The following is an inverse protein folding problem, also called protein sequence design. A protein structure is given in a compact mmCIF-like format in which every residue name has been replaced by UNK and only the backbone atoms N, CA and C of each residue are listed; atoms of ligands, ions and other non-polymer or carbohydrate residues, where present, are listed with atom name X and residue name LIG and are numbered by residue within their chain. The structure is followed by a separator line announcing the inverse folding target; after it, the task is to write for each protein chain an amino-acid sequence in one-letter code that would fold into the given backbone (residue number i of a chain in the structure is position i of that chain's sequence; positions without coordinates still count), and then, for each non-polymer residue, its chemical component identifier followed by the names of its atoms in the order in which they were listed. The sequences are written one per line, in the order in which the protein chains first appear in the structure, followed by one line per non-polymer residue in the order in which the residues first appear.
data_IF_376225697644
#
_entry.id   IF_376225697644
#
_cell.length_a   1.000
_cell.length_b   1.000
_cell.length_c   1.000
_cell.angle_alpha   90.00
_cell.angle_beta   90.00
_cell.angle_gamma   90.00
#
_symmetry.space_group_name_H-M   'P 1'
#
loop_
_entity.id
_entity.type
_entity.pdbx_description
1 polymer ?
#
# COMPACT_ATOMS: atom_id res chain seq x y z
N UNK A 1 -1.29 8.10 -11.13
CA UNK A 1 -2.64 8.24 -11.03
C UNK A 1 -3.10 6.63 -11.26
N UNK A 2 -4.20 6.37 -11.09
CA UNK A 2 -5.09 5.02 -11.68
C UNK A 2 -5.37 5.03 -12.97
N UNK A 3 -5.25 5.94 -13.77
CA UNK A 3 -4.91 6.30 -15.23
C UNK A 3 -4.34 6.15 -15.79
N UNK A 4 -3.33 5.94 -15.56
CA UNK A 4 -2.11 5.41 -15.94
C UNK A 4 -1.60 4.43 -17.01
N UNK A 5 -1.68 4.46 -18.28
CA UNK A 5 -1.47 2.69 -18.71
C UNK A 5 0.08 1.93 -17.79
N UNK A 6 -0.52 0.67 -18.43
CA UNK A 6 0.44 -0.33 -17.80
C UNK A 6 2.07 -0.35 -18.23
N UNK A 7 1.84 -0.15 -19.67
CA UNK A 7 3.33 0.38 -19.94
C UNK A 7 3.91 1.24 -19.84
N UNK A 8 3.10 2.48 -19.64
CA UNK A 8 4.12 3.61 -19.15
C UNK A 8 4.43 3.54 -17.35
N UNK A 9 3.74 2.83 -16.76
CA UNK A 9 4.33 2.04 -15.44
C UNK A 9 5.60 1.30 -15.67
N UNK A 10 5.48 0.41 -16.73
CA UNK A 10 6.78 -0.61 -17.34
C UNK A 10 7.27 0.11 -17.57
N UNK A 11 7.74 1.34 -18.09
CA UNK A 11 9.16 1.89 -18.86
C UNK A 11 9.25 2.95 -17.90
N UNK A 12 8.95 2.69 -16.41
CA UNK A 12 9.62 3.78 -15.42
C UNK A 12 10.32 2.36 -14.21
N UNK A 13 10.09 0.98 -14.99
CA UNK A 13 11.11 0.28 -14.03
C UNK A 13 11.09 0.01 -12.53
N UNK A 14 9.62 -0.14 -11.78
CA UNK A 14 10.00 0.34 -10.85
C UNK A 14 9.78 -0.66 -9.75
N UNK A 15 11.24 -0.26 -8.33
CA UNK A 15 11.27 -1.51 -7.69
C UNK A 15 9.56 -1.50 -6.92
N UNK A 16 9.04 -1.28 -6.67
CA UNK A 16 7.82 -1.72 -5.75
C UNK A 16 6.75 -0.51 -5.96
N UNK A 17 5.55 -1.00 -5.85
CA UNK A 17 4.13 0.21 -6.12
C UNK A 17 3.21 -0.02 -4.61
N UNK A 18 3.07 1.50 -4.65
CA UNK A 18 2.40 1.61 -3.35
C UNK A 18 0.88 2.61 -3.65
N UNK A 19 -0.40 1.31 -3.70
CA UNK A 19 -1.36 1.88 -3.90
C UNK A 19 -1.98 2.48 -2.44
N UNK A 20 -2.51 4.20 -2.51
CA UNK A 20 -2.91 4.55 -1.46
C UNK A 20 -4.39 4.28 -1.07
N UNK A 21 -5.22 4.86 -0.11
CA UNK A 21 -6.21 4.61 0.03
C UNK A 21 -6.72 5.81 -0.94
N UNK A 22 -8.48 5.63 -0.58
CA UNK A 22 -9.52 6.35 -1.39
C UNK A 22 -10.90 6.22 -0.94
N UNK A 23 -11.49 7.25 -0.96
CA UNK A 23 -12.84 7.45 -0.63
C UNK A 23 -14.45 6.45 -0.77
N UNK A 24 -13.95 6.11 -1.92
CA UNK A 24 -14.90 4.83 -2.70
C UNK A 24 -14.91 3.36 -2.16
N UNK A 25 -15.93 2.86 -2.30
CA UNK A 25 -15.81 1.57 -2.01
C UNK A 25 -15.56 0.81 -3.63
N UNK A 26 -14.75 0.01 -3.18
CA UNK A 26 -14.16 -0.89 -4.48
C UNK A 26 -14.88 -1.53 -5.76
N UNK A 27 -16.34 -1.75 -5.19
CA UNK A 27 -16.61 -2.78 -5.74
C UNK A 27 -18.33 -1.92 -6.72
N UNK A 28 -18.08 -0.79 -6.71
CA UNK A 28 -18.92 1.01 -7.28
C UNK A 28 -18.41 0.64 -9.18
N UNK A 29 -19.23 0.88 -9.41
CA UNK A 29 -18.87 0.74 -11.21
C UNK A 29 -17.79 1.75 -11.65
N UNK A 30 -17.91 3.24 -11.00
CA UNK A 30 -17.19 4.20 -10.68
C UNK A 30 -16.32 4.42 -9.89
N UNK A 31 -15.75 3.73 -9.45
CA UNK A 31 -14.26 3.22 -8.92
C UNK A 31 -12.82 3.49 -9.44
N UNK A 32 -12.12 3.74 -8.87
CA UNK A 32 -10.80 4.19 -9.25
C UNK A 32 -10.23 2.89 -9.57
N UNK A 33 -10.29 1.89 -10.62
CA UNK A 33 -9.43 0.86 -10.61
C UNK A 33 -8.64 0.99 -11.47
N UNK A 34 -7.77 0.37 -11.12
CA UNK A 34 -6.54 -0.29 -12.77
C UNK A 34 -6.65 -1.31 -12.93
N UNK A 35 -6.29 -1.83 -14.62
CA UNK A 35 -6.41 -3.37 -15.27
C UNK A 35 -5.17 -4.55 -14.33
N UNK A 36 -6.19 -5.14 -13.70
CA UNK A 36 -5.48 -6.92 -13.25
C UNK A 36 -3.95 -6.78 -13.76
N UNK A 37 -3.66 -6.51 -14.93
CA UNK A 37 -2.51 -6.98 -15.37
C UNK A 37 -1.02 -5.95 -14.30
N UNK A 38 -1.31 -5.11 -13.65
CA UNK A 38 -0.99 -4.15 -12.77
C UNK A 38 -0.25 -5.61 -11.73
N UNK A 39 -0.95 -6.40 -11.33
CA UNK A 39 -0.74 -7.53 -10.29
C UNK A 39 0.41 -8.81 -11.29
N UNK A 40 0.38 -8.38 -11.83
CA UNK A 40 1.38 -9.33 -13.71
C UNK A 40 2.72 -8.88 -13.69
N UNK A 41 2.75 -7.35 -13.03
CA UNK A 41 4.38 -7.01 -13.28
C UNK A 41 5.48 -7.56 -12.33
N UNK A 42 5.38 -8.50 -11.94
CA UNK A 42 6.27 -8.88 -10.97
C UNK A 42 7.35 -7.88 -10.00
N UNK A 43 6.74 -6.95 -9.67
CA UNK A 43 6.82 -5.85 -8.43
C UNK A 43 6.44 -6.33 -7.86
N UNK A 44 6.79 -6.08 -6.47
CA UNK A 44 6.09 -5.97 -5.10
C UNK A 44 5.59 -5.04 -5.02
N UNK A 45 3.85 -5.09 -4.00
CA UNK A 45 2.76 -4.25 -4.26
C UNK A 45 2.62 -4.08 -2.30
N UNK A 46 2.30 -2.96 -2.36
CA UNK A 46 1.96 -2.39 -0.72
C UNK A 46 0.60 -1.87 -1.38
N UNK A 47 -0.72 -2.32 -0.40
CA UNK A 47 -1.78 -1.86 -0.52
C UNK A 47 -2.42 -1.05 0.64
N UNK A 48 -2.54 0.05 0.62
CA UNK A 48 -3.65 0.84 2.25
C UNK A 48 -4.95 1.42 1.58
N UNK A 49 -5.55 0.89 2.97
CA UNK A 49 -7.12 1.05 2.80
C UNK A 49 -7.69 0.35 1.54
N UNK A 50 -8.09 1.27 1.02
CA UNK A 50 -8.75 1.55 -0.08
C UNK A 50 -8.12 0.42 -1.42
N UNK A 51 -6.44 0.41 -1.33
CA UNK A 51 -5.41 0.09 -1.96
C UNK A 51 -5.48 -1.59 -1.51
N UNK A 52 -5.65 -1.80 -0.23
CA UNK A 52 -6.15 -3.19 -0.01
C UNK A 52 -6.91 -3.73 -0.52
N UNK A 53 -8.22 -3.32 -0.27
CA UNK A 53 -9.74 -3.84 -0.95
C UNK A 53 -9.41 -3.58 -2.94
N UNK A 54 -8.55 -3.03 -3.66
CA UNK A 54 -8.55 -3.18 -4.71
C UNK A 54 -7.63 -4.40 -4.53
N UNK A 55 -6.55 -4.50 -4.53
CA UNK A 55 -6.10 -5.86 -4.35
C UNK A 55 -6.76 -6.74 -4.21
N UNK A 56 -7.25 -7.06 -3.05
CA UNK A 56 -8.44 -8.33 -3.07
C UNK A 56 -9.15 -8.42 -3.63
N UNK A 57 -9.50 -7.06 -4.13
CA UNK A 57 -10.77 -7.36 -5.07
C UNK A 57 -10.38 -7.86 -6.50
N UNK A 58 -9.18 -7.29 -7.02
CA UNK A 58 -8.97 -7.86 -8.18
C UNK A 58 -8.18 -9.48 -8.74
N UNK A 59 -7.57 -9.42 -7.33
CA UNK A 59 -7.42 -11.12 -6.96
C UNK A 59 -8.23 -11.96 -6.88
N UNK A 60 -9.40 -11.89 -6.83
CA UNK A 60 -10.45 -12.59 -6.45
C UNK A 60 -11.21 -12.87 -5.39
N UNK A 61 -10.66 -11.91 -4.31
CA UNK A 61 -11.42 -12.03 -3.01
C UNK A 61 -12.33 -11.13 -3.29
N UNK A 62 -12.95 -10.98 -1.81
CA UNK A 62 -14.21 -10.34 -1.69
C UNK A 62 -14.26 -9.41 -0.47
N UNK A 63 -14.85 -8.50 -0.90
CA UNK A 63 -15.36 -7.07 0.53
C UNK A 63 -16.16 -6.77 0.66
N UNK A 64 -16.71 -7.00 2.01
CA UNK A 64 -17.76 -6.77 2.62
C UNK A 64 -18.28 -5.11 2.89
N UNK A 65 -19.24 -4.77 2.91
CA UNK A 65 -19.68 -4.07 3.32
C UNK A 65 -20.29 -3.48 4.58
N UNK A 66 -19.32 -2.56 5.56
CA UNK A 66 -19.94 -2.53 6.96
C UNK A 66 -21.48 -2.84 7.39
N UNK A 67 -22.35 -2.97 8.32
CA UNK A 67 -23.50 -3.16 8.90
C UNK A 67 -23.26 -3.07 9.95
N UNK A 68 -24.68 -3.30 10.74
CA UNK A 68 -24.85 -2.57 11.90
C UNK A 68 -24.18 -3.68 13.27
N UNK A 69 -23.69 -4.84 12.70
CA UNK A 69 -22.92 -5.93 13.37
C UNK A 69 -21.12 -6.22 12.56
N UNK A 70 -20.98 -5.37 12.20
CA UNK A 70 -19.30 -5.72 11.05
C UNK A 70 -18.80 -4.13 10.85
N UNK A 71 -17.98 -4.25 11.42
CA UNK A 71 -15.92 -3.95 11.18
C UNK A 71 -16.04 -2.25 10.60
N UNK A 72 -16.36 -1.53 10.35
CA UNK A 72 -16.37 0.22 10.68
C UNK A 72 -15.33 0.33 11.03
N UNK A 73 -14.26 1.08 11.31
CA UNK A 73 -13.50 1.16 12.33
C UNK A 73 -13.13 2.61 12.12
N UNK A 74 -13.21 3.56 12.87
CA UNK A 74 -12.40 5.22 12.62
C UNK A 74 -11.68 5.23 13.82
N UNK A 75 -10.59 6.17 13.73
CA UNK A 75 -9.57 6.28 14.82
C UNK A 75 -8.50 5.46 15.61
N UNK A 76 -7.65 6.06 16.42
CA UNK A 76 -6.90 4.70 16.83
C UNK A 76 -7.29 3.60 17.53
N UNK A 77 -6.51 2.25 16.91
CA UNK A 77 -7.61 0.91 17.07
C UNK A 77 -6.16 0.03 17.52
N UNK A 78 -6.16 -0.53 18.38
CA UNK A 78 -5.12 -1.31 18.92
C UNK A 78 -5.31 -3.02 17.72
N UNK A 79 -4.18 -3.39 17.31
CA UNK A 79 -3.57 -4.29 16.51
C UNK A 79 -2.37 -5.20 16.87
N UNK A 80 -2.49 -6.30 16.61
CA UNK A 80 -1.56 -7.14 17.05
C UNK A 80 -0.90 -7.61 15.70
N UNK A 81 0.55 -8.09 15.48
CA UNK A 81 1.03 -8.31 14.24
C UNK A 81 1.56 -9.51 14.10
N UNK A 82 2.12 -9.80 12.87
CA UNK A 82 2.74 -11.33 13.65
C UNK A 82 4.41 -10.58 12.52
N UNK A 83 4.94 -10.48 14.16
CA UNK A 83 6.09 -10.10 13.14
C UNK A 83 7.40 -10.80 12.52
N UNK A 84 6.78 -11.93 12.29
CA UNK A 84 7.36 -12.66 11.35
C UNK A 84 7.11 -12.34 9.65
N UNK A 85 5.95 -11.39 8.94
CA UNK A 85 5.99 -10.99 8.07
C UNK A 85 6.96 -9.52 7.67
N UNK A 86 8.20 -9.27 6.95
CA UNK A 86 8.92 -8.82 6.39
C UNK A 86 8.41 -7.20 6.78
N UNK A 87 7.00 -6.94 6.55
CA UNK A 87 6.56 -5.66 6.70
C UNK A 87 6.68 -4.96 8.35
N UNK A 88 6.60 -5.98 9.07
CA UNK A 88 6.31 -6.56 10.38
C UNK A 88 7.85 -6.37 11.14
N UNK A 89 8.74 -6.68 10.46
CA UNK A 89 9.75 -7.32 10.97
C UNK A 89 10.58 -6.44 11.98
N UNK A 90 11.07 -6.96 13.11
CA UNK A 90 11.44 -5.76 14.28
C UNK A 90 10.83 -4.60 14.89
N UNK A 91 9.76 -4.66 14.42
CA UNK A 91 8.36 -3.76 15.52
C UNK A 91 7.86 -4.40 16.31
N UNK A 92 6.65 -3.80 17.43
CA UNK A 92 6.26 -4.36 18.19
C UNK A 92 4.94 -4.89 18.20
N UNK A 93 4.88 -6.08 18.46
CA UNK A 93 3.63 -7.24 18.15
C UNK A 93 2.17 -6.61 18.56
N UNK A 94 2.41 -5.74 19.49
CA UNK A 94 1.21 -4.59 19.51
C UNK A 94 1.52 -3.06 19.18
N UNK A 95 0.22 -2.87 18.40
CA UNK A 95 0.52 -1.16 18.16
C UNK A 95 -0.61 -0.78 18.09
N UNK A 96 -0.62 0.56 17.98
CA UNK A 96 -2.00 1.72 18.00
C UNK A 96 -1.81 1.88 16.33
N UNK A 97 -2.40 1.91 15.81
CA UNK A 97 -3.01 2.16 14.51
C UNK A 97 -4.35 3.10 14.15
N UNK A 98 -4.09 3.66 12.96
CA UNK A 98 -5.35 4.78 12.68
C UNK A 98 -6.05 4.00 11.13
N UNK A 99 -7.04 3.75 11.79
CA UNK A 99 -8.27 3.60 11.02
C UNK A 99 -9.47 4.01 10.52
N UNK A 100 -9.40 4.06 9.35
CA UNK A 100 -10.73 5.18 8.53
C UNK A 100 -11.40 4.26 7.22
N UNK A 101 -12.57 3.35 7.73
CA UNK A 101 -12.99 2.47 6.84
C UNK A 101 -14.03 2.32 6.97
N UNK A 102 -15.31 1.94 5.86
CA UNK A 102 -16.24 1.55 6.06
C UNK A 102 -16.79 0.05 5.36
N UNK A 103 -15.83 -0.28 4.28
CA UNK A 103 -15.96 -1.30 4.03
C UNK A 103 -14.04 -2.37 4.11
N UNK A 104 -14.59 -3.68 4.28
CA UNK A 104 -13.41 -4.58 5.06
C UNK A 104 -13.43 -5.62 4.26
N UNK A 105 -12.21 -6.22 3.96
CA UNK A 105 -12.08 -7.74 3.36
C UNK A 105 -12.22 -8.60 4.13
N UNK A 106 -13.54 -9.74 3.61
CA UNK A 106 -14.38 -10.89 3.61
C UNK A 106 -13.82 -11.63 3.67
N UNK A 107 -13.31 -11.71 2.31
CA UNK A 107 -12.15 -13.04 1.99
C UNK A 107 -11.45 -12.88 1.24
N UNK A 108 -10.10 -13.34 1.43
CA UNK A 108 -8.86 -13.14 1.04
C UNK A 108 -9.07 -14.05 -0.64
N UNK A 109 -7.95 -13.80 -1.06
CA UNK A 109 -7.73 -14.56 -2.51
C UNK A 109 -6.50 -15.44 -2.04
N UNK A 110 -6.65 -16.32 -2.81
CA UNK A 110 -5.65 -17.52 -2.79
C UNK A 110 -4.24 -17.15 -2.87
N UNK A 111 -3.40 -17.92 -1.63
CA UNK A 111 -2.18 -17.01 -1.32
C UNK A 111 -1.82 -16.37 -0.38
N UNK A 112 -2.97 -15.69 0.00
CA UNK A 112 -3.14 -14.23 0.56
C UNK A 112 -3.21 -15.35 2.34
N UNK A 113 -2.74 -14.92 3.55
CA UNK A 113 -2.49 -14.67 4.87
C UNK A 113 -3.06 -13.32 5.72
N UNK A 114 -3.40 -13.55 6.77
CA UNK A 114 -3.38 -12.30 7.29
C UNK A 114 -2.14 -12.43 8.49
N UNK A 115 -1.80 -11.13 8.71
CA UNK A 115 -0.52 -10.90 9.13
C UNK A 115 -0.91 -10.20 10.06
N UNK A 116 -1.79 -9.20 10.64
CA UNK A 116 -2.33 -8.55 11.48
C UNK A 116 -3.64 -8.44 11.49
N UNK A 117 -4.45 -7.93 12.70
CA UNK A 117 -5.76 -8.16 13.05
C UNK A 117 -6.28 -7.15 14.32
N UNK A 118 -7.31 -6.64 14.39
CA UNK A 118 -8.24 -5.65 15.70
C UNK A 118 -9.19 -6.48 16.15
N UNK A 119 -9.55 -6.58 17.08
CA UNK A 119 -10.88 -6.76 17.94
C UNK A 119 -12.23 -7.14 16.81
N UNK A 120 -12.01 -6.16 15.33
CA UNK A 120 -13.27 -6.02 14.74
C UNK A 120 -12.52 -6.08 13.35
N UNK A 121 -11.51 -6.42 13.02
CA UNK A 121 -11.07 -6.24 11.53
C UNK A 121 -9.96 -7.29 11.31
N UNK A 122 -10.60 -8.74 10.71
CA UNK A 122 -10.16 -9.90 11.20
C UNK A 122 -8.85 -9.82 10.21
N UNK A 123 -8.38 -9.17 9.23
CA UNK A 123 -7.78 -8.63 7.70
C UNK A 123 -7.08 -7.26 8.02
N UNK A 124 -6.41 -6.39 9.52
CA UNK A 124 -6.36 -5.06 9.56
C UNK A 124 -5.32 -5.27 8.65
N UNK A 125 -4.16 -6.61 8.50
CA UNK A 125 -3.01 -6.92 7.83
C UNK A 125 -2.79 -7.90 7.20
N UNK A 126 -2.50 -7.97 5.59
CA UNK A 126 -2.11 -9.55 4.89
C UNK A 126 -1.34 -9.23 4.24
N UNK A 127 -0.94 -10.49 3.78
CA UNK A 127 0.57 -11.16 3.01
C UNK A 127 0.14 -11.99 1.82
N UNK A 128 0.97 -12.20 0.99
CA UNK A 128 1.12 -12.96 -0.26
C UNK A 128 2.95 -12.60 -0.14
N UNK A 129 3.60 -13.51 0.22
CA UNK A 129 5.05 -13.77 -0.02
C UNK A 129 5.57 -13.70 -1.20
N UNK A 130 5.08 -14.91 -2.02
CA UNK A 130 5.05 -15.69 -3.01
C UNK A 130 5.01 -14.66 -4.12
N UNK A 131 4.21 -13.68 -4.05
CA UNK A 131 3.94 -12.36 -4.98
C UNK A 131 5.04 -11.45 -4.50
N UNK A 132 5.17 -10.98 -3.47
CA UNK A 132 5.55 -9.71 -2.52
C UNK A 132 4.31 -8.70 -2.65
N UNK A 133 3.31 -9.18 -2.44
CA UNK A 133 2.34 -8.65 -2.19
C UNK A 133 1.67 -8.38 -0.64
N UNK A 134 1.63 -7.29 0.09
CA UNK A 134 0.92 -6.62 1.55
C UNK A 134 0.15 -5.96 1.44
N UNK A 135 -0.63 -5.86 2.46
CA UNK A 135 -1.62 -4.55 2.57
C UNK A 135 -2.15 -4.58 3.74
N UNK A 136 -2.10 -3.04 4.19
CA UNK A 136 -3.30 -2.89 5.73
C UNK A 136 -4.25 -2.31 5.48
N UNK A 137 -5.55 -2.39 5.92
CA UNK A 137 -6.14 -2.14 5.91
C UNK A 137 -6.35 -0.78 6.70
N UNK A 138 -5.65 -0.35 7.62
CA UNK A 138 -5.15 1.28 8.44
C UNK A 138 -4.72 2.19 7.58
N UNK A 139 -4.09 2.98 7.94
CA UNK A 139 -3.14 4.10 7.46
C UNK A 139 -2.11 4.01 8.13
N UNK A 140 -0.74 3.69 7.49
CA UNK A 140 0.64 3.75 8.41
C UNK A 140 1.47 4.87 7.85
N UNK A 141 0.76 5.40 6.84
CA UNK A 141 1.25 6.67 6.10
C UNK A 141 0.98 8.20 7.43
N UNK A 142 0.47 8.02 8.08
CA UNK A 142 -0.35 9.16 8.75
C UNK A 142 0.45 8.91 10.53
N UNK A 143 0.52 10.24 11.24
CA UNK A 143 1.19 10.06 12.40
C UNK A 143 0.45 9.60 13.45
N UNK A 144 -0.72 9.18 13.66
CA UNK A 144 -1.29 8.57 14.75
C UNK A 144 -1.01 7.16 14.42
N UNK A 145 -0.40 6.28 13.35
CA UNK A 145 -0.02 4.93 13.66
C UNK A 145 1.22 5.24 13.80
N UNK A 146 1.30 4.49 15.38
CA UNK A 146 2.90 4.50 15.73
C UNK A 146 4.03 4.08 15.21
N UNK A 147 3.42 2.88 14.70
CA UNK A 147 4.95 2.48 13.92
C UNK A 147 5.13 2.38 12.17
N UNK A 148 4.00 3.17 12.33
CA UNK A 148 3.39 3.62 10.46
C UNK A 148 4.84 3.72 9.62
N UNK A 149 5.60 4.84 9.83
CA UNK A 149 6.71 4.82 8.75
C UNK A 149 7.82 3.64 9.04
N UNK A 150 8.04 2.85 10.16
CA UNK A 150 9.19 1.69 9.87
C UNK A 150 8.49 0.76 8.87
N UNK A 151 6.76 0.32 9.18
CA UNK A 151 6.43 -0.34 8.08
C UNK A 151 6.80 -0.28 7.09
N UNK A 152 6.28 0.89 6.32
CA UNK A 152 6.80 2.04 5.23
C UNK A 152 7.86 1.75 4.83
N UNK A 153 9.03 1.78 5.58
CA UNK A 153 10.62 1.29 5.69
C UNK A 153 10.74 -0.22 5.44
N UNK A 154 10.31 -1.07 5.94
CA UNK A 154 10.54 -2.43 6.29
C UNK A 154 10.27 -2.74 4.70
N UNK A 155 8.88 -2.20 3.94
CA UNK A 155 8.83 -2.31 2.55
C UNK A 155 9.35 -2.18 1.66
N UNK A 156 9.67 -0.69 1.69
CA UNK A 156 10.53 -0.20 0.88
C UNK A 156 11.78 -0.63 0.68
N UNK A 157 12.60 -0.91 2.10
CA UNK A 157 14.06 -1.25 2.40
C UNK A 157 14.23 -2.98 2.21
N UNK A 158 13.26 -3.89 3.13
CA UNK A 158 13.40 -4.88 3.20
C UNK A 158 12.49 -5.88 1.74
N UNK A 159 11.74 -5.33 1.18
CA UNK A 159 10.65 -6.10 -0.06
C UNK A 159 11.32 -5.47 -0.75
N UNK A 160 11.30 -4.06 -1.14
CA UNK A 160 11.55 -3.67 -2.36
C UNK A 160 13.11 -3.21 -2.70
N UNK A 161 14.17 -3.97 -1.88
CA UNK A 161 15.60 -3.23 -2.11
C UNK A 161 15.96 -2.30 -2.49
N UNK A 162 15.23 -0.97 -1.79
CA UNK A 162 15.36 0.69 -2.41
C UNK A 162 16.55 0.82 -1.14
N UNK A 163 17.77 1.58 -2.06
CA UNK A 163 19.18 1.63 -1.56
C UNK A 163 19.03 2.98 -0.21
N UNK A 164 17.79 3.81 -0.45
CA UNK A 164 17.49 4.88 0.24
C UNK A 164 18.62 5.90 -0.44
N UNK A 165 19.21 6.14 -1.96
CA UNK A 165 19.85 7.46 -2.36
C UNK A 165 19.44 8.02 -2.43
N UNK A 166 17.70 7.80 -2.73
CA UNK A 166 17.41 9.49 -3.04
C UNK A 166 17.15 10.27 -1.80
N UNK A 167 17.91 11.59 -1.97
CA UNK A 167 17.63 12.75 -1.04
C UNK A 167 17.55 14.13 -1.73
N UNK A 168 16.46 15.16 -0.68
CA UNK A 168 16.21 16.43 -1.34
C UNK A 168 17.49 17.05 -1.88
N UNK A 169 18.97 16.67 -1.78
CA UNK A 169 20.01 17.66 -2.10
C UNK A 169 20.51 16.78 -3.31
N UNK A 170 20.04 15.28 -3.75
CA UNK A 170 20.57 15.07 -5.26
C UNK A 170 19.03 14.36 -5.85
N UNK A 171 18.16 14.96 -5.37
CA UNK A 171 16.90 15.36 -6.57
C UNK A 171 17.47 16.52 -6.42
N UNK A 172 17.52 18.02 -5.84
CA UNK A 172 17.97 19.19 -6.30
C UNK A 172 18.98 19.27 -7.04
N UNK A 173 20.24 18.40 -7.50
CA UNK A 173 21.37 18.89 -8.24
C UNK A 173 20.71 17.75 -9.37
N UNK A 174 20.01 16.63 -9.64
CA UNK A 174 19.48 15.89 -10.70
C UNK A 174 18.59 16.89 -11.16
N UNK A 175 17.59 17.84 -10.69
CA UNK A 175 16.74 18.75 -11.41
C UNK A 175 17.12 19.79 -11.89
N UNK A 176 18.32 20.31 -11.23
CA UNK A 176 19.10 21.38 -11.96
C UNK A 176 19.91 21.02 -13.25
N UNK A 177 20.48 19.80 -13.24
CA UNK A 177 20.78 19.20 -14.77
C UNK A 177 19.76 19.30 -15.52
N UNK A 178 18.56 18.66 -15.10
CA UNK A 178 17.41 18.00 -15.87
C UNK A 178 17.20 19.98 -16.84
N UNK A 179 16.81 20.40 -15.65
CA UNK A 179 16.46 22.35 -15.76
C UNK A 179 17.76 22.72 -17.33
N UNK A 180 19.08 22.85 -16.68
CA UNK A 180 19.72 23.36 -17.73
C UNK A 180 20.17 22.89 -19.18
N UNK A 181 19.86 21.11 -18.97
CA UNK A 181 19.78 20.22 -20.45
C UNK A 181 18.64 20.82 -21.23
N UNK A 182 17.18 21.31 -21.01
CA UNK A 182 16.37 21.56 -21.37
C UNK A 182 16.18 23.09 -21.86
N UNK A 183 17.08 23.78 -21.01
CA UNK A 183 17.06 25.11 -21.06
C UNK A 183 17.87 25.64 -22.16
N UNK A 184 18.98 25.24 -22.67
CA UNK A 184 20.77 25.06 -23.17
C UNK A 184 20.68 26.61 -23.31
N UNK A 185 21.73 27.17 -23.92
CA UNK A 185 21.66 28.68 -23.76
C UNK A 185 20.60 29.92 -24.01
N UNK A 186 19.08 29.23 -23.72
CA UNK A 186 18.35 29.86 -23.89
C UNK A 186 18.08 30.89 -22.65
N UNK A 187 16.99 32.22 -22.40
CA UNK A 187 16.44 32.47 -21.67
C UNK A 187 15.55 32.21 -20.86
N UNK A 188 15.11 31.91 -19.69
CA UNK A 188 14.18 31.99 -19.42
C UNK A 188 13.15 32.87 -18.19
#
# INVERSE_FOLDING_TARGET
SYKTPIEQIKAKNPKGIIFTGGPRSVYLDDSPRMANEIFELGVPIFGICYGAQFMVYGLGGTIGKANENAAAEFGRTECEFDTTCPVFDGLKKNSVVWMSHNDYIEVLPEGFKAVGHSDKCPYAAIENVEKGFYATQFHPEVNHTEQGFDMLGNFLYKVCHCKGDWTMKNYAEEAIKQIRAKVGDGKV
#
